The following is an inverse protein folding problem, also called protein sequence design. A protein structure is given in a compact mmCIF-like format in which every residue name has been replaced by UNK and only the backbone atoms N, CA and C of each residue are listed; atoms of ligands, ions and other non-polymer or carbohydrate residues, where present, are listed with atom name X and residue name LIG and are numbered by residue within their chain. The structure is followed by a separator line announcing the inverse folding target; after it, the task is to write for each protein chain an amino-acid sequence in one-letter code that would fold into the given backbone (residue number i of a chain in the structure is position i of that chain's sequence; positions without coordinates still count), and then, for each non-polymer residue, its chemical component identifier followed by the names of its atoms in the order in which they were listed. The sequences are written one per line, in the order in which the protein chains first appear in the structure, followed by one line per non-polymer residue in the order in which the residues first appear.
data_IF_112134367974
#
_entry.id   IF_112134367974
#
_cell.length_a   1.000
_cell.length_b   1.000
_cell.length_c   1.000
_cell.angle_alpha   90.00
_cell.angle_beta   90.00
_cell.angle_gamma   90.00
#
_symmetry.space_group_name_H-M   'P 1'
#
loop_
_entity.id
_entity.type
_entity.pdbx_description
1 polymer ?
#
# COMPACT_ATOMS: atom_id res chain seq x y z
N UNK A 1 19.33 -9.78 -34.14
CA UNK A 1 20.47 -9.26 -34.13
C UNK A 1 20.67 -7.69 -33.53
N UNK A 2 21.58 -7.70 -33.12
CA UNK A 2 22.10 -6.23 -32.24
C UNK A 2 22.18 -5.27 -33.28
N UNK A 3 21.47 -4.13 -33.44
CA UNK A 3 21.41 -3.55 -34.57
C UNK A 3 21.97 -1.64 -34.42
N UNK A 4 21.93 -1.74 -33.00
CA UNK A 4 22.39 -0.53 -32.21
C UNK A 4 23.97 -0.11 -31.33
N UNK A 5 24.41 0.77 -30.93
CA UNK A 5 25.16 0.55 -29.94
C UNK A 5 24.51 1.08 -28.65
N UNK A 6 25.01 0.94 -27.36
CA UNK A 6 24.28 1.98 -25.95
C UNK A 6 24.28 3.43 -26.58
N UNK A 7 25.32 3.91 -26.88
CA UNK A 7 25.55 5.29 -27.32
C UNK A 7 24.76 5.61 -27.62
N UNK A 8 24.10 5.30 -29.12
CA UNK A 8 22.99 5.47 -30.44
C UNK A 8 22.15 5.36 -29.28
N UNK A 9 21.58 4.59 -28.62
CA UNK A 9 20.20 4.32 -27.79
C UNK A 9 20.38 5.30 -26.44
N UNK A 10 21.60 5.67 -25.94
CA UNK A 10 21.21 7.47 -24.81
C UNK A 10 21.75 8.05 -25.66
N UNK A 11 22.12 8.29 -27.13
CA UNK A 11 21.77 9.60 -27.73
C UNK A 11 20.09 10.14 -28.12
N UNK A 12 19.74 8.94 -28.40
CA UNK A 12 18.49 8.54 -29.51
C UNK A 12 17.62 8.86 -28.04
N UNK A 13 17.39 8.50 -27.09
CA UNK A 13 16.82 9.05 -25.95
C UNK A 13 16.76 10.68 -25.19
N UNK A 14 18.05 10.89 -25.12
CA UNK A 14 18.54 12.34 -24.98
C UNK A 14 17.51 12.93 -25.76
N UNK A 15 17.74 12.99 -27.23
CA UNK A 15 17.29 13.68 -28.62
C UNK A 15 15.57 13.89 -28.44
N UNK A 16 15.11 11.86 -28.16
CA UNK A 16 13.39 11.95 -28.10
C UNK A 16 12.79 12.88 -26.61
N UNK A 17 13.77 13.08 -25.16
CA UNK A 17 13.00 13.63 -24.68
C UNK A 17 13.74 14.99 -23.96
N UNK A 18 14.55 15.34 -25.04
CA UNK A 18 15.32 16.96 -24.84
C UNK A 18 15.87 16.86 -23.60
N UNK A 19 16.79 15.78 -23.30
CA UNK A 19 17.28 15.48 -21.68
C UNK A 19 18.75 15.62 -22.04
N UNK A 20 19.79 16.12 -20.88
CA UNK A 20 20.80 16.43 -21.35
C UNK A 20 21.43 15.33 -20.09
N UNK A 21 22.59 15.41 -20.15
CA UNK A 21 23.57 14.25 -19.49
C UNK A 21 23.25 15.14 -17.84
N UNK A 22 23.72 16.23 -17.45
CA UNK A 22 23.44 16.58 -15.82
C UNK A 22 21.98 16.23 -15.72
N UNK A 23 21.49 16.25 -16.34
CA UNK A 23 19.97 15.64 -15.72
C UNK A 23 19.30 14.21 -15.93
N UNK A 24 20.03 13.20 -16.69
CA UNK A 24 20.57 12.07 -16.35
C UNK A 24 20.71 11.50 -15.24
N UNK A 25 22.10 12.11 -15.13
CA UNK A 25 23.25 11.94 -13.34
C UNK A 25 22.31 12.20 -12.65
N UNK A 26 21.36 13.56 -12.34
CA UNK A 26 20.37 13.36 -11.02
C UNK A 26 19.39 12.64 -11.54
N UNK A 27 18.72 12.24 -12.19
CA UNK A 27 17.77 11.41 -12.43
C UNK A 27 18.23 10.30 -11.32
N UNK A 28 19.31 10.17 -12.12
CA UNK A 28 19.82 8.38 -12.13
C UNK A 28 20.33 8.12 -10.01
N UNK A 29 20.40 9.32 -9.35
CA UNK A 29 20.81 9.51 -8.28
C UNK A 29 20.15 8.42 -7.33
N UNK A 30 18.24 8.70 -7.14
CA UNK A 30 17.57 7.45 -6.49
C UNK A 30 18.16 6.01 -6.56
N UNK A 31 18.02 5.62 -7.74
CA UNK A 31 18.52 4.04 -7.95
C UNK A 31 19.95 4.53 -8.03
N UNK A 32 20.83 5.22 -8.03
CA UNK A 32 22.06 4.21 -7.90
C UNK A 32 22.22 4.22 -5.89
N UNK A 33 21.99 5.05 -5.45
CA UNK A 33 21.18 4.99 -3.79
C UNK A 33 21.07 3.35 -3.84
N UNK A 34 19.22 3.08 -4.47
CA UNK A 34 18.78 1.92 -4.10
C UNK A 34 19.39 0.72 -4.49
N UNK A 35 20.68 0.81 -5.84
CA UNK A 35 21.27 -0.47 -6.42
C UNK A 35 22.87 -0.31 -5.85
N UNK A 36 23.15 0.56 -4.91
CA UNK A 36 24.45 0.77 -4.60
C UNK A 36 25.34 0.62 -5.74
N UNK A 37 25.41 1.66 -6.85
CA UNK A 37 26.06 2.17 -7.62
C UNK A 37 26.50 3.34 -8.50
N UNK A 38 27.39 3.57 -8.03
CA UNK A 38 28.28 4.90 -8.36
C UNK A 38 28.58 5.31 -9.78
N UNK A 39 27.76 5.82 -10.29
CA UNK A 39 28.22 6.51 -11.75
C UNK A 39 28.53 8.04 -11.84
N UNK A 40 29.74 8.42 -11.87
CA UNK A 40 29.98 9.53 -12.30
C UNK A 40 29.58 10.38 -13.65
N UNK A 41 29.68 11.75 -13.53
CA UNK A 41 29.63 12.73 -14.77
C UNK A 41 30.45 11.76 -16.11
N UNK A 42 31.21 11.93 -15.49
CA UNK A 42 32.89 11.61 -16.43
C UNK A 42 32.10 10.30 -17.18
N UNK A 43 31.71 9.29 -16.24
CA UNK A 43 31.46 8.16 -16.85
C UNK A 43 30.51 8.20 -18.25
N UNK A 44 29.37 8.79 -17.67
CA UNK A 44 27.79 9.05 -18.25
C UNK A 44 28.30 9.70 -19.79
N UNK A 45 30.07 10.55 -19.70
CA UNK A 45 29.79 11.25 -21.01
C UNK A 45 30.55 10.56 -21.58
N UNK A 46 31.42 9.71 -21.41
CA UNK A 46 31.93 8.52 -21.98
C UNK A 46 31.44 7.78 -22.85
N UNK A 47 29.95 7.13 -21.68
CA UNK A 47 29.27 6.01 -22.55
C UNK A 47 28.05 6.83 -23.47
N UNK A 48 27.79 8.26 -23.31
CA UNK A 48 27.01 8.71 -24.27
C UNK A 48 28.13 9.29 -25.91
N UNK A 49 29.31 9.14 -25.18
CA UNK A 49 30.29 9.72 -26.73
C UNK A 49 30.52 8.68 -27.13
N UNK A 50 30.90 6.83 -26.92
CA UNK A 50 30.65 5.67 -27.26
C UNK A 50 32.67 5.40 -26.99
N UNK A 51 33.27 6.22 -26.46
CA UNK A 51 34.04 6.08 -26.31
C UNK A 51 34.62 4.63 -24.75
N UNK A 52 33.38 4.45 -24.10
CA UNK A 52 33.75 3.12 -23.29
C UNK A 52 31.84 2.46 -22.97
N UNK A 53 31.99 1.42 -23.21
CA UNK A 53 30.45 0.71 -22.48
C UNK A 53 30.08 0.46 -21.40
N UNK A 54 28.74 0.78 -21.02
CA UNK A 54 28.62 0.41 -19.61
C UNK A 54 28.63 -0.56 -19.52
N UNK A 55 29.42 -1.62 -18.63
CA UNK A 55 29.17 -2.82 -17.40
C UNK A 55 27.91 -3.05 -17.32
N UNK A 56 27.20 -4.28 -16.98
CA UNK A 56 26.02 -4.55 -17.03
C UNK A 56 25.34 -3.92 -15.64
N UNK A 57 26.19 -3.60 -14.46
CA UNK A 57 25.33 -2.74 -13.18
C UNK A 57 24.81 -1.40 -13.86
N UNK A 58 25.71 -0.66 -14.63
CA UNK A 58 25.74 0.60 -15.13
C UNK A 58 24.44 0.45 -16.13
N UNK A 59 24.50 -0.54 -17.67
CA UNK A 59 23.63 -0.59 -17.86
C UNK A 59 22.20 -0.80 -17.27
N UNK A 60 21.73 -1.49 -16.37
CA UNK A 60 20.56 -1.52 -15.23
C UNK A 60 20.51 -0.41 -14.49
N UNK A 61 21.48 0.49 -14.15
CA UNK A 61 21.13 1.76 -13.68
C UNK A 61 21.08 2.52 -14.64
N UNK A 62 20.90 3.10 -15.88
CA UNK A 62 20.95 3.69 -16.52
C UNK A 62 19.30 3.25 -17.14
N UNK A 63 19.10 1.91 -17.52
CA UNK A 63 17.78 1.08 -17.82
C UNK A 63 16.59 1.58 -17.49
N UNK A 64 16.86 1.32 -15.57
CA UNK A 64 16.00 1.77 -14.87
C UNK A 64 15.99 3.73 -14.57
N UNK A 65 16.68 4.32 -14.81
CA UNK A 65 16.96 5.73 -15.04
C UNK A 65 16.04 6.38 -16.00
N UNK A 66 16.02 5.56 -17.10
CA UNK A 66 15.43 6.30 -18.31
C UNK A 66 14.25 5.19 -18.56
N UNK A 67 13.75 4.46 -17.73
CA UNK A 67 12.58 3.53 -17.89
C UNK A 67 12.88 3.13 -19.29
N UNK A 68 13.22 2.41 -19.35
CA UNK A 68 13.29 1.42 -21.11
C UNK A 68 13.85 -0.08 -20.74
N UNK A 69 13.76 -0.85 -21.32
CA UNK A 69 14.49 -2.39 -21.61
C UNK A 69 16.22 -2.14 -21.48
N UNK A 70 16.83 -3.21 -20.41
CA UNK A 70 18.24 -3.02 -20.29
C UNK A 70 18.59 -3.50 -21.70
N UNK A 71 18.02 -4.91 -22.11
CA UNK A 71 18.25 -5.54 -23.66
C UNK A 71 17.83 -4.53 -25.17
N UNK A 72 16.89 -3.54 -25.24
CA UNK A 72 17.28 -2.36 -26.02
C UNK A 72 17.66 -1.50 -25.55
N UNK A 73 18.91 -1.19 -24.64
CA UNK A 73 19.49 0.30 -24.47
C UNK A 73 20.95 -0.72 -25.25
N UNK A 74 20.95 -1.80 -24.77
CA UNK A 74 21.89 -2.97 -25.30
C UNK A 74 21.77 -2.72 -27.14
N UNK A 75 21.06 -2.29 -27.55
CA UNK A 75 21.05 -2.28 -28.83
C UNK A 75 20.04 -3.51 -29.83
N UNK A 76 19.77 -3.94 -29.06
CA UNK A 76 18.36 -5.45 -29.60
C UNK A 76 17.36 -4.59 -30.33
N UNK A 77 16.84 -5.26 -31.03
CA UNK A 77 15.10 -5.02 -31.32
C UNK A 77 14.24 -5.60 -30.74
N UNK A 78 14.11 -5.28 -29.38
CA UNK A 78 12.85 -5.45 -28.46
C UNK A 78 12.32 -4.16 -28.29
N UNK A 79 11.22 -4.24 -27.33
CA UNK A 79 10.68 -3.02 -26.84
C UNK A 79 11.30 -2.37 -25.80
N UNK A 80 11.23 -1.01 -26.23
CA UNK A 80 11.41 -0.22 -25.89
C UNK A 80 11.36 0.31 -23.92
N UNK A 81 9.89 0.17 -24.06
CA UNK A 81 9.30 0.30 -22.53
C UNK A 81 9.58 -0.66 -21.95
N UNK A 82 9.93 -0.58 -20.82
CA UNK A 82 10.44 -1.67 -19.51
C UNK A 82 8.65 -1.68 -19.46
N UNK A 83 8.53 -3.28 -19.44
CA UNK A 83 6.98 -3.65 -19.70
C UNK A 83 6.29 -2.70 -18.60
N UNK A 84 4.94 -1.84 -18.74
CA UNK A 84 4.56 -1.79 -17.91
C UNK A 84 3.73 -2.82 -16.75
N UNK A 85 3.23 -3.62 -17.12
CA UNK A 85 3.24 -4.72 -15.95
C UNK A 85 4.30 -4.79 -15.19
N UNK A 86 5.75 -4.94 -15.19
CA UNK A 86 6.51 -4.97 -14.14
C UNK A 86 6.78 -4.28 -13.10
N UNK A 87 6.35 -2.81 -14.01
CA UNK A 87 6.24 -1.41 -12.90
C UNK A 87 4.93 -1.35 -12.30
N UNK A 88 3.79 -1.93 -12.34
CA UNK A 88 2.80 -2.17 -11.75
C UNK A 88 3.09 -3.26 -10.83
N UNK A 89 3.35 -4.31 -11.32
CA UNK A 89 3.42 -5.47 -9.98
C UNK A 89 4.55 -4.77 -8.96
N UNK A 90 5.82 -4.66 -9.46
CA UNK A 90 6.61 -3.78 -7.94
C UNK A 90 5.49 -2.01 -7.41
N UNK A 91 4.98 -1.64 -8.09
CA UNK A 91 3.59 -0.81 -7.46
C UNK A 91 2.94 -1.36 -6.37
N UNK A 92 1.96 -2.65 -6.95
CA UNK A 92 1.08 -3.11 -6.21
C UNK A 92 1.68 -4.14 -5.03
N UNK A 93 2.70 -4.74 -5.36
CA UNK A 93 3.17 -5.22 -4.42
C UNK A 93 4.29 -4.24 -2.97
N UNK A 94 4.62 -2.88 -3.47
CA UNK A 94 4.69 -1.80 -2.38
C UNK A 94 3.85 -1.90 -1.46
N UNK A 95 2.93 -1.11 -2.41
CA UNK A 95 1.50 -0.81 -1.68
C UNK A 95 1.11 -1.83 -1.09
N UNK A 96 0.84 -3.44 -1.70
CA UNK A 96 0.22 -4.67 -0.40
C UNK A 96 0.77 -4.57 0.52
N UNK A 97 2.66 -4.72 0.80
CA UNK A 97 3.42 -4.97 1.69
C UNK A 97 3.04 -3.47 2.71
N UNK A 98 3.04 -2.36 2.62
CA UNK A 98 2.45 -1.04 3.43
C UNK A 98 1.47 -1.53 3.72
N UNK A 99 0.02 -1.58 3.20
CA UNK A 99 -1.10 -1.98 3.66
C UNK A 99 -0.94 -3.14 4.82
N UNK A 100 -0.25 -4.07 4.41
CA UNK A 100 -0.08 -5.43 5.54
C UNK A 100 0.45 -4.87 6.73
N UNK A 101 1.49 -4.40 6.57
CA UNK A 101 2.78 -3.26 7.77
C UNK A 101 1.59 -2.32 8.37
N UNK A 102 0.71 -1.85 7.99
CA UNK A 102 -0.40 -1.01 8.86
C UNK A 102 -1.49 -1.59 9.46
N UNK A 103 -1.61 -2.49 8.82
CA UNK A 103 -2.40 -3.59 9.66
C UNK A 103 -1.99 -4.51 11.06
N UNK A 104 -0.84 -5.04 10.94
CA UNK A 104 -0.10 -5.62 11.44
C UNK A 104 0.18 -4.46 12.89
N UNK A 105 0.49 -3.19 12.83
CA UNK A 105 1.22 -2.01 13.43
C UNK A 105 -0.54 -1.85 14.34
N UNK A 106 -1.42 -1.71 13.55
CA UNK A 106 -2.64 -1.84 14.25
C UNK A 106 -3.25 -2.07 15.20
N UNK A 107 -2.88 -3.69 15.07
CA UNK A 107 -3.22 -5.18 15.67
C UNK A 107 -1.87 -4.89 17.01
N UNK A 108 -0.81 -4.46 16.73
CA UNK A 108 -0.04 -4.42 17.59
C UNK A 108 -0.63 -3.57 18.52
N UNK A 109 -0.88 -2.43 18.29
CA UNK A 109 -1.27 -1.13 19.04
C UNK A 109 -2.64 -1.33 19.85
N UNK A 110 -4.16 -1.99 19.13
CA UNK A 110 -4.44 -2.64 19.59
C UNK A 110 -4.50 -3.80 21.38
N UNK A 111 -3.52 -4.55 21.29
CA UNK A 111 -2.88 -5.43 22.10
C UNK A 111 -2.43 -4.48 23.20
N UNK A 112 -1.82 -3.39 22.62
CA UNK A 112 -1.17 -3.31 23.65
C UNK A 112 -1.76 -2.19 24.73
N UNK A 113 -2.84 -1.69 24.08
CA UNK A 113 -3.98 -1.00 24.55
C UNK A 113 -4.82 -2.13 25.82
N UNK A 114 -4.89 -3.26 24.90
CA UNK A 114 -5.92 -4.21 25.27
C UNK A 114 -5.26 -5.00 26.79
N UNK A 115 -3.94 -5.31 26.63
CA UNK A 115 -2.95 -5.83 27.81
C UNK A 115 -2.97 -7.34 27.39
N UNK A 116 -4.48 -7.99 27.44
CA UNK A 116 -4.56 -9.53 27.16
C UNK A 116 -4.52 -9.61 25.57
N UNK A 117 -3.88 -10.88 25.16
CA UNK A 117 -4.02 -11.56 23.94
C UNK A 117 -5.03 -12.53 23.84
N UNK A 118 -5.35 -12.76 24.76
CA UNK A 118 -6.85 -13.77 25.23
C UNK A 118 -7.79 -13.01 24.63
N UNK A 119 -8.08 -12.03 25.23
CA UNK A 119 -9.04 -10.70 25.08
C UNK A 119 -9.41 -10.49 23.32
N UNK A 120 -8.03 -10.21 22.74
CA UNK A 120 -8.32 -10.49 21.44
C UNK A 120 -8.38 -11.33 20.79
N UNK A 121 -7.90 -12.17 20.86
CA UNK A 121 -8.32 -13.61 20.29
C UNK A 121 -9.89 -14.21 20.67
N UNK A 122 -10.21 -13.43 21.88
CA UNK A 122 -11.86 -13.38 21.73
C UNK A 122 -13.02 -12.83 20.98
N UNK A 123 -12.26 -11.57 20.88
CA UNK A 123 -12.85 -10.46 19.90
C UNK A 123 -13.09 -10.98 18.50
N UNK A 124 -11.82 -11.37 17.84
CA UNK A 124 -11.30 -11.60 16.69
C UNK A 124 -12.24 -13.02 16.35
N UNK A 125 -12.78 -13.77 17.10
CA UNK A 125 -13.48 -15.02 17.32
C UNK A 125 -15.07 -14.37 17.06
N UNK A 126 -15.54 -13.62 17.69
CA UNK A 126 -17.25 -12.70 18.22
C UNK A 126 -17.36 -11.80 16.83
N UNK A 127 -16.11 -11.57 15.95
CA UNK A 127 -16.10 -11.27 14.41
C UNK A 127 -16.36 -12.37 13.51
N UNK A 128 -15.61 -13.27 13.39
CA UNK A 128 -16.05 -14.46 12.74
C UNK A 128 -17.70 -14.87 12.58
N UNK A 129 -17.63 -15.27 14.46
CA UNK A 129 -18.75 -15.87 14.75
C UNK A 129 -20.02 -15.38 14.53
N UNK A 130 -19.87 -13.71 13.71
CA UNK A 130 -21.74 -12.97 13.49
C UNK A 130 -21.18 -13.07 11.88
N UNK A 131 -20.19 -12.99 10.81
CA UNK A 131 -20.30 -13.70 9.87
C UNK A 131 -20.77 -15.04 9.89
N UNK A 132 -20.46 -15.68 10.53
CA UNK A 132 -20.50 -17.17 10.54
C UNK A 132 -22.49 -17.43 10.53
N UNK A 133 -22.95 -16.42 11.52
CA UNK A 133 -24.46 -16.19 11.76
C UNK A 133 -25.15 -15.33 10.15
N UNK A 134 -24.62 -14.27 9.69
CA UNK A 134 -24.75 -14.07 8.41
C UNK A 134 -24.91 -14.96 7.63
N UNK A 135 -23.69 -15.77 7.75
CA UNK A 135 -23.92 -16.48 6.43
C UNK A 135 -24.75 -17.83 6.35
N UNK A 136 -25.72 -17.84 7.45
CA UNK A 136 -26.95 -18.52 7.50
C UNK A 136 -27.88 -18.43 6.77
N UNK A 137 -28.25 -16.81 6.81
CA UNK A 137 -29.33 -16.04 6.18
C UNK A 137 -28.80 -15.30 4.76
N UNK A 138 -27.63 -15.29 4.49
CA UNK A 138 -27.73 -14.53 3.26
C UNK A 138 -26.12 -15.21 2.65
N UNK A 139 -26.41 -16.08 1.33
CA UNK A 139 -25.81 -16.92 0.91
C UNK A 139 -24.67 -15.74 0.02
N UNK A 140 -24.07 -14.88 -0.17
CA UNK A 140 -23.44 -13.95 -0.66
C UNK A 140 -22.05 -13.87 0.38
N UNK A 141 -22.06 -14.48 1.87
CA UNK A 141 -21.45 -14.80 2.62
C UNK A 141 -20.61 -16.30 2.86
N UNK A 142 -20.84 -16.87 2.01
CA UNK A 142 -19.81 -18.03 1.90
C UNK A 142 -18.62 -17.96 2.26
N UNK A 143 -17.76 -17.36 2.12
CA UNK A 143 -16.45 -17.22 2.17
C UNK A 143 -16.09 -16.62 3.91
N UNK A 144 -16.33 -17.08 4.79
CA UNK A 144 -16.55 -16.85 6.06
C UNK A 144 -15.09 -15.58 6.45
N UNK A 145 -14.21 -16.72 6.29
CA UNK A 145 -12.77 -16.46 6.43
C UNK A 145 -12.40 -15.22 5.71
N UNK A 146 -12.48 -14.65 4.31
CA UNK A 146 -12.46 -14.08 3.67
C UNK A 146 -13.06 -12.51 4.14
N UNK A 147 -14.45 -12.52 4.75
CA UNK A 147 -15.08 -11.32 5.05
C UNK A 147 -14.73 -10.89 6.69
N UNK A 148 -14.30 -12.24 7.31
CA UNK A 148 -13.79 -11.93 8.65
C UNK A 148 -12.22 -10.85 8.07
N UNK A 149 -11.71 -11.38 7.30
CA UNK A 149 -10.13 -11.03 7.60
C UNK A 149 -10.40 -9.53 6.81
N UNK A 150 -11.07 -9.28 6.19
CA UNK A 150 -11.82 -7.94 5.64
C UNK A 150 -11.82 -7.01 6.54
N UNK A 151 -12.59 -7.51 7.56
CA UNK A 151 -13.18 -6.53 8.62
C UNK A 151 -12.27 -6.54 9.47
N UNK A 152 -11.24 -7.34 9.86
CA UNK A 152 -10.60 -7.25 10.87
C UNK A 152 -9.08 -6.23 10.51
N UNK A 153 -8.84 -6.14 8.93
CA UNK A 153 -8.16 -5.34 7.99
C UNK A 153 -8.17 -3.99 8.34
N UNK A 154 -9.63 -3.97 8.09
CA UNK A 154 -10.18 -2.64 8.00
C UNK A 154 -10.30 -1.80 9.39
N UNK A 155 -10.96 -2.62 10.22
CA UNK A 155 -10.60 -2.80 11.83
C UNK A 155 -9.31 -1.76 12.19
N UNK A 156 -8.36 -2.80 11.72
CA UNK A 156 -6.94 -2.63 12.94
C UNK A 156 -6.05 -1.35 11.92
N UNK A 157 -6.70 -1.29 10.32
CA UNK A 157 -6.31 0.41 9.88
C UNK A 157 -6.93 1.56 10.08
N UNK A 158 -7.90 1.26 10.30
CA UNK A 158 -8.80 2.54 11.13
C UNK A 158 -8.62 3.20 12.41
N UNK A 159 -7.88 1.98 13.66
CA UNK A 159 -7.56 1.83 14.76
C UNK A 159 -6.15 2.43 14.70
N UNK A 160 -5.24 1.76 13.44
CA UNK A 160 -3.88 2.59 13.54
C UNK A 160 -3.68 4.21 13.32
N UNK A 161 -4.98 5.02 12.27
CA UNK A 161 -4.88 6.07 12.22
C UNK A 161 -5.64 7.08 13.33
N UNK A 162 -6.58 6.03 14.36
CA UNK A 162 -7.41 6.56 15.41
C UNK A 162 -6.23 7.64 16.37
N UNK A 163 -7.31 8.90 16.95
CA UNK A 163 -6.23 9.46 17.61
C UNK A 163 -6.37 8.51 19.31
N UNK A 164 -5.21 9.19 19.75
CA UNK A 164 -4.87 8.20 20.83
C UNK A 164 -5.76 7.88 22.01
N UNK A 165 -6.50 8.75 21.89
CA UNK A 165 -8.10 8.98 22.96
C UNK A 165 -8.88 7.91 22.53
N UNK A 166 -9.02 8.12 20.98
CA UNK A 166 -9.88 7.26 20.41
C UNK A 166 -10.06 5.52 20.35
N UNK A 167 -8.50 5.62 20.14
CA UNK A 167 -7.91 4.09 20.27
C UNK A 167 -8.35 3.66 21.60
N UNK A 168 -8.24 4.58 22.69
CA UNK A 168 -8.44 3.72 24.12
C UNK A 168 -9.83 3.54 24.39
N UNK A 169 -10.62 4.46 23.77
CA UNK A 169 -11.81 3.68 24.19
C UNK A 169 -12.75 3.00 22.84
N UNK A 170 -11.97 2.65 21.66
CA UNK A 170 -12.31 1.64 20.91
C UNK A 170 -11.48 0.27 21.68
N UNK A 171 -10.50 0.16 22.10
CA UNK A 171 -10.02 -0.91 23.12
C UNK A 171 -11.01 -1.14 24.18
N UNK A 172 -11.31 -0.38 24.96
CA UNK A 172 -12.17 -0.76 26.03
C UNK A 172 -13.37 -0.76 25.46
N UNK A 173 -14.03 -0.74 24.54
CA UNK A 173 -15.24 -1.58 23.85
C UNK A 173 -15.13 -2.98 23.35
N UNK A 174 -14.35 -2.64 22.98
CA UNK A 174 -14.41 -4.00 21.65
C UNK A 174 -13.98 -5.20 22.89
N UNK A 175 -13.63 -5.07 24.11
CA UNK A 175 -12.99 -6.11 24.81
C UNK A 175 -14.52 -6.44 25.89
N UNK A 176 -15.21 -5.76 25.65
CA UNK A 176 -16.96 -6.20 26.26
C UNK A 176 -17.40 -7.45 25.52
N UNK A 177 -17.61 -8.19 26.55
CA UNK A 177 -18.21 -9.17 25.09
C UNK A 177 -19.27 -8.82 24.51
N UNK A 178 -19.60 -9.23 23.55
CA UNK A 178 -21.05 -8.59 22.51
C UNK A 178 -22.40 -8.29 23.44
N UNK A 179 -22.29 -9.66 23.66
CA UNK A 179 -23.60 -9.65 24.78
C UNK A 179 -23.89 -8.96 25.92
N UNK A 180 -22.81 -8.38 26.13
CA UNK A 180 -22.40 -7.35 27.32
C UNK A 180 -22.63 -6.00 26.91
N UNK A 181 -22.34 -5.67 25.68
CA UNK A 181 -22.14 -4.51 24.50
C UNK A 181 -23.61 -3.14 24.82
N UNK A 182 -25.08 -4.04 25.10
CA UNK A 182 -26.17 -3.24 24.96
C UNK A 182 -26.38 -1.71 25.46
N UNK A 183 -25.70 -1.77 26.89
CA UNK A 183 -25.49 -0.96 27.87
C UNK A 183 -25.22 0.34 27.20
N UNK A 184 -23.63 0.12 26.78
CA UNK A 184 -22.92 0.94 25.84
C UNK A 184 -23.79 1.24 24.65
N UNK A 185 -23.86 0.11 23.84
CA UNK A 185 -24.69 1.05 22.51
C UNK A 185 -25.65 1.49 22.31
N UNK A 186 -26.83 1.20 23.51
CA UNK A 186 -27.67 2.28 23.88
C UNK A 186 -27.06 3.79 24.42
N UNK A 187 -26.20 4.05 24.83
CA UNK A 187 -25.64 5.23 25.18
C UNK A 187 -24.83 5.50 24.05
N UNK A 188 -24.03 4.88 23.37
CA UNK A 188 -23.43 5.82 22.39
C UNK A 188 -24.57 6.41 21.18
N UNK A 189 -25.49 5.49 21.09
CA UNK A 189 -26.61 5.80 20.30
C UNK A 189 -27.46 6.91 20.44
N UNK A 190 -27.62 7.28 22.07
CA UNK A 190 -28.59 8.08 22.50
C UNK A 190 -27.56 9.74 22.56
N UNK A 191 -26.11 9.61 21.88
CA UNK A 191 -25.19 10.79 22.57
C UNK A 191 -25.21 11.03 20.81
N UNK A 192 -25.10 9.83 20.21
CA UNK A 192 -25.10 10.22 18.42
C UNK A 192 -26.67 11.68 17.58
N UNK A 193 -27.59 10.82 18.77
CA UNK A 193 -28.68 11.12 18.20
C UNK A 193 -28.97 12.83 18.81
N UNK A 194 -28.51 13.19 20.02
CA UNK A 194 -28.30 14.39 20.69
C UNK A 194 -27.54 14.69 19.85
N UNK A 195 -26.15 14.95 19.27
CA UNK A 195 -25.15 15.50 18.41
C UNK A 195 -25.33 15.83 17.18
N UNK A 196 -26.63 15.28 16.18
CA UNK A 196 -27.67 15.31 14.95
C UNK A 196 -28.67 15.85 15.40
N UNK A 197 -29.45 15.95 16.37
CA UNK A 197 -30.56 17.24 16.49
C UNK A 197 -29.57 18.66 17.05
N UNK A 198 -28.88 18.62 17.86
CA UNK A 198 -28.36 20.18 17.72
C UNK A 198 -27.65 20.81 16.49
N UNK A 199 -27.59 19.87 15.64
CA UNK A 199 -27.41 20.70 14.07
C UNK A 199 -25.67 20.15 14.10
N UNK A 200 -24.80 19.60 14.43
CA UNK A 200 -23.78 19.09 13.97
C UNK A 200 -23.37 18.31 13.16
N UNK A 201 -24.02 16.96 12.55
CA UNK A 201 -23.52 15.81 11.45
C UNK A 201 -24.74 15.80 10.85
N UNK A 202 -24.45 15.97 9.26
CA UNK A 202 -25.21 15.05 8.45
C UNK A 202 -25.97 13.64 8.97
N UNK A 203 -27.09 13.21 8.89
CA UNK A 203 -27.79 12.02 9.54
C UNK A 203 -27.03 10.90 9.10
N UNK A 204 -26.51 10.26 10.03
CA UNK A 204 -25.52 8.87 10.15
C UNK A 204 -26.74 7.54 10.34
N UNK A 205 -27.44 7.53 9.67
CA UNK A 205 -28.46 6.45 9.24
C UNK A 205 -27.70 5.57 9.10
N UNK A 206 -27.51 4.51 9.31
CA UNK A 206 -25.98 3.48 9.03
C UNK A 206 -25.36 2.96 9.99
N UNK A 207 -25.52 3.18 11.20
CA UNK A 207 -24.43 2.79 12.24
C UNK A 207 -25.28 2.37 13.11
N UNK A 208 -26.07 1.20 13.05
CA UNK A 208 -26.24 0.76 14.37
C UNK A 208 -25.17 -0.83 14.38
N UNK A 209 -24.01 -0.52 15.29
CA UNK A 209 -23.14 -1.61 16.18
C UNK A 209 -22.23 -2.35 15.33
N UNK A 210 -22.28 -1.86 14.29
CA UNK A 210 -20.77 -3.32 13.09
C UNK A 210 -20.30 -1.89 12.34
N UNK A 211 -19.19 -1.87 12.43
CA UNK A 211 -18.75 -0.90 11.06
C UNK A 211 -18.85 -1.15 10.01
N UNK A 212 -19.96 -0.35 9.27
CA UNK A 212 -20.78 -0.63 7.93
C UNK A 212 -19.81 -0.40 7.03
N UNK A 213 -19.11 -1.46 6.46
CA UNK A 213 -18.67 -1.45 5.63
C UNK A 213 -19.58 -0.96 4.11
N UNK A 214 -18.87 0.27 3.21
CA UNK A 214 -19.44 1.38 2.49
C UNK A 214 -20.00 -0.27 1.06
N UNK A 215 -21.91 -0.06 0.80
CA UNK A 215 -22.23 -0.92 0.17
C UNK A 215 -21.95 -0.23 -1.74
N UNK A 216 -20.60 -0.57 -2.31
CA UNK A 216 -21.04 -0.67 -3.76
C UNK A 216 -22.13 -1.98 -4.14
#
# INVERSE_FOLDING_TARGET
MKKYTTAQRLKQLMDERGLKQVKILEMSKPYQEELDIYMSKSSLSEYVSGKSNPDQRKLTLLARTLGVDETWLMGYEVDKERGMLEILENVVLKSNKANKQIVEDGRRQFLMLVGDKSLVKKFEKEIRDNYINIGKTNPSYRRIDEWTEKWLDSFYTTFYFAEAHTRTLIARYYIIPSEKREPVDILLNSLSNYLIEDTQLESIYGVSGTVHIEED
#
